data_IF_029423444150
#
_entry.id   IF_029423444150
#
_cell.length_a   1.000
_cell.length_b   1.000
_cell.length_c   1.000
_cell.angle_alpha   90.00
_cell.angle_beta   90.00
_cell.angle_gamma   90.00
#
_symmetry.space_group_name_H-M   'P 1'
#
loop_
_entity.id
_entity.type
_entity.pdbx_description
1 polymer ?
#
# COMPACT_ATOMS: atom_id res chain seq x y z
N UNK A 1 -28.99 -47.14 0.82
CA UNK A 1 -27.90 -45.76 1.32
C UNK A 1 -27.51 -44.99 -0.56
N UNK A 2 -28.66 -44.01 -0.31
CA UNK A 2 -28.05 -42.88 -1.99
C UNK A 2 -27.08 -42.15 -1.55
N UNK A 3 -26.15 -42.78 -2.53
CA UNK A 3 -25.30 -41.42 -2.45
C UNK A 3 -25.42 -40.64 -3.88
N UNK A 4 -25.75 -39.07 -3.52
CA UNK A 4 -26.35 -38.08 -4.40
C UNK A 4 -24.71 -37.55 -4.98
N UNK A 5 -24.65 -38.22 -6.49
CA UNK A 5 -23.74 -37.37 -7.16
C UNK A 5 -23.93 -35.99 -7.41
N UNK A 6 -22.83 -35.12 -7.13
CA UNK A 6 -22.84 -34.04 -7.69
C UNK A 6 -22.31 -33.43 -8.82
N UNK A 7 -23.19 -33.07 -10.20
CA UNK A 7 -22.98 -33.03 -10.78
C UNK A 7 -22.78 -31.29 -11.04
N UNK A 8 -21.19 -31.28 -10.61
CA UNK A 8 -21.05 -29.54 -10.96
C UNK A 8 -20.73 -29.47 -12.23
N UNK A 9 -21.06 -28.56 -12.55
CA UNK A 9 -21.79 -28.00 -13.97
C UNK A 9 -20.31 -27.99 -14.83
N UNK A 10 -20.05 -28.28 -16.07
CA UNK A 10 -18.98 -28.13 -17.08
C UNK A 10 -18.81 -26.94 -17.17
N UNK A 11 -18.28 -26.48 -16.43
CA UNK A 11 -17.56 -24.67 -16.11
C UNK A 11 -16.58 -24.63 -17.10
N UNK A 12 -16.17 -23.10 -17.53
CA UNK A 12 -15.15 -23.15 -18.72
C UNK A 12 -13.94 -23.06 -17.79
N UNK A 13 -13.19 -23.68 -17.46
CA UNK A 13 -12.00 -23.64 -16.96
C UNK A 13 -11.30 -22.82 -17.38
N UNK A 14 -10.49 -22.21 -16.01
CA UNK A 14 -9.97 -20.65 -15.94
C UNK A 14 -9.02 -20.43 -17.02
N UNK A 15 -8.21 -21.68 -17.33
CA UNK A 15 -7.00 -21.72 -18.95
C UNK A 15 -8.16 -22.04 -20.14
N UNK A 16 -9.02 -21.97 -20.17
CA UNK A 16 -9.62 -22.44 -21.38
C UNK A 16 -10.07 -20.61 -21.54
N UNK A 17 -10.15 -19.92 -21.08
CA UNK A 17 -10.97 -18.66 -21.30
C UNK A 17 -9.44 -17.41 -21.25
N UNK A 18 -8.42 -18.15 -20.66
CA UNK A 18 -7.21 -17.72 -21.34
C UNK A 18 -6.50 -17.44 -22.40
N UNK A 19 -7.02 -18.88 -23.05
CA UNK A 19 -6.55 -19.03 -24.28
C UNK A 19 -7.53 -18.69 -25.02
N UNK A 20 -8.87 -18.75 -24.88
CA UNK A 20 -9.63 -18.01 -26.02
C UNK A 20 -9.77 -16.26 -25.89
N UNK A 21 -9.01 -15.56 -24.62
CA UNK A 21 -8.73 -14.20 -24.73
C UNK A 21 -7.71 -14.04 -25.54
N UNK A 22 -6.20 -14.80 -25.62
CA UNK A 22 -5.40 -14.44 -26.48
C UNK A 22 -5.41 -14.74 -28.27
N UNK A 23 -6.97 -15.70 -28.54
CA UNK A 23 -6.75 -15.60 -30.09
C UNK A 23 -7.59 -14.15 -30.65
N UNK A 24 -8.03 -13.17 -30.00
CA UNK A 24 -8.57 -11.88 -30.69
C UNK A 24 -8.34 -11.02 -30.77
N UNK A 25 -6.85 -10.71 -30.42
CA UNK A 25 -6.18 -9.50 -30.74
C UNK A 25 -5.28 -9.33 -31.79
N UNK A 26 -5.41 -10.11 -32.74
CA UNK A 26 -4.42 -10.40 -34.01
C UNK A 26 -4.94 -9.33 -35.22
N UNK A 27 -6.01 -8.65 -35.33
CA UNK A 27 -6.11 -8.04 -36.59
C UNK A 27 -6.62 -6.09 -35.70
N UNK A 28 -5.46 -5.49 -35.75
CA UNK A 28 -5.78 -4.01 -35.83
C UNK A 28 -4.02 -3.29 -35.54
N UNK A 29 -3.59 -3.21 -36.90
CA UNK A 29 -2.56 -2.04 -36.32
C UNK A 29 -1.30 -2.13 -36.27
N UNK A 30 -0.60 -1.76 -36.76
CA UNK A 30 1.23 -1.76 -37.07
C UNK A 30 1.54 -0.68 -36.45
N UNK A 31 2.44 -0.81 -35.40
CA UNK A 31 3.20 0.19 -34.84
C UNK A 31 3.88 -0.30 -33.58
N UNK A 32 5.00 -0.26 -33.55
CA UNK A 32 6.26 -0.68 -33.09
C UNK A 32 5.66 -0.85 -30.85
N UNK A 33 5.53 -2.03 -30.80
CA UNK A 33 5.29 -2.04 -28.96
C UNK A 33 5.73 -3.48 -28.61
N UNK A 34 5.65 -4.79 -29.39
CA UNK A 34 5.85 -5.87 -28.99
C UNK A 34 6.99 -6.10 -28.40
N UNK A 35 7.40 -5.79 -26.94
CA UNK A 35 8.25 -6.36 -26.16
C UNK A 35 7.73 -7.74 -26.01
N UNK A 36 8.31 -8.61 -26.83
CA UNK A 36 8.23 -10.06 -25.95
C UNK A 36 8.40 -10.19 -24.64
N UNK A 37 7.40 -11.06 -23.99
CA UNK A 37 7.98 -10.99 -22.24
C UNK A 37 8.50 -12.74 -22.75
N UNK A 38 9.95 -12.28 -21.95
CA UNK A 38 10.81 -13.64 -22.36
C UNK A 38 10.51 -14.79 -20.88
N UNK A 39 9.77 -15.66 -21.36
CA UNK A 39 9.22 -16.54 -20.79
C UNK A 39 10.52 -17.30 -19.93
N UNK A 40 10.68 -16.81 -18.40
CA UNK A 40 11.22 -16.99 -17.76
C UNK A 40 12.15 -16.27 -16.74
N UNK A 41 11.31 -14.91 -16.75
CA UNK A 41 11.48 -14.12 -15.87
C UNK A 41 10.17 -13.85 -14.82
N UNK A 42 10.67 -14.59 -13.25
CA UNK A 42 9.64 -14.33 -12.75
C UNK A 42 9.31 -13.32 -11.66
N UNK A 43 9.97 -12.15 -12.37
CA UNK A 43 9.74 -10.90 -12.13
C UNK A 43 9.56 -9.94 -13.10
N UNK A 44 8.36 -9.20 -13.32
CA UNK A 44 8.04 -8.39 -13.78
C UNK A 44 8.95 -7.36 -13.51
N UNK A 45 9.86 -6.67 -14.71
CA UNK A 45 10.19 -5.14 -14.02
C UNK A 45 9.10 -3.67 -13.79
N UNK A 46 8.94 -4.22 -13.15
CA UNK A 46 8.29 -3.11 -12.29
C UNK A 46 8.96 -1.78 -11.79
N UNK A 47 9.21 -0.70 -12.82
CA UNK A 47 10.04 0.49 -12.23
C UNK A 47 9.62 0.19 -10.44
N UNK A 48 10.60 0.06 -9.91
CA UNK A 48 10.24 0.03 -8.10
C UNK A 48 8.99 0.87 -7.78
N UNK A 49 8.23 0.57 -7.17
CA UNK A 49 6.70 1.57 -6.76
C UNK A 49 7.27 2.89 -6.07
N UNK A 50 7.46 3.66 -7.20
CA UNK A 50 7.69 5.36 -6.04
C UNK A 50 6.57 5.52 -4.91
N UNK A 51 7.52 5.29 -3.89
CA UNK A 51 7.23 5.77 -2.67
C UNK A 51 6.85 7.64 -2.12
N UNK A 52 5.74 7.32 -2.90
CA UNK A 52 5.59 8.64 -2.76
C UNK A 52 4.77 9.24 -1.15
N UNK A 53 4.13 10.56 -0.80
CA UNK A 53 3.15 11.14 0.05
C UNK A 53 2.12 10.34 0.45
N UNK A 54 1.42 9.76 -1.10
CA UNK A 54 0.51 8.73 -0.41
C UNK A 54 0.87 7.53 0.11
N UNK A 55 2.19 7.14 0.00
CA UNK A 55 2.52 6.01 0.54
C UNK A 55 2.71 6.02 2.15
N UNK A 56 2.68 7.05 3.02
CA UNK A 56 2.61 7.61 4.27
C UNK A 56 1.33 7.54 4.76
N UNK A 57 1.72 6.89 6.38
CA UNK A 57 0.77 7.03 7.17
C UNK A 57 0.43 8.50 7.99
N UNK A 58 -0.10 8.97 7.91
CA UNK A 58 -0.07 10.35 8.74
C UNK A 58 -0.64 9.86 10.20
N UNK A 59 -0.23 10.13 11.43
CA UNK A 59 -0.38 10.15 12.24
C UNK A 59 -0.73 11.14 13.67
N UNK A 60 -1.73 11.32 13.88
CA UNK A 60 -2.02 12.35 15.21
C UNK A 60 -1.90 12.14 16.65
N UNK A 61 -1.26 12.72 17.38
CA UNK A 61 -1.15 12.73 18.86
C UNK A 61 -2.13 12.99 19.96
N UNK A 62 -3.12 12.55 20.66
CA UNK A 62 -3.65 13.45 21.69
C UNK A 62 -3.50 12.94 22.94
N UNK A 63 -2.70 14.08 24.14
CA UNK A 63 -2.06 13.53 25.25
C UNK A 63 -1.00 13.86 24.80
N UNK A 64 -0.28 15.26 24.69
CA UNK A 64 1.28 14.84 24.46
C UNK A 64 1.92 15.61 25.81
N UNK A 65 1.26 15.28 27.11
CA UNK A 65 1.95 15.99 28.04
C UNK A 65 3.32 14.52 28.39
N UNK A 66 3.60 14.85 29.76
CA UNK A 66 4.82 14.08 30.05
C UNK A 66 4.62 12.43 29.58
N UNK A 67 4.03 12.01 29.84
CA UNK A 67 4.09 10.68 29.45
C UNK A 67 4.02 9.88 28.03
N UNK A 68 3.08 11.00 27.66
CA UNK A 68 2.71 11.15 26.02
C UNK A 68 3.75 11.04 24.96
N UNK A 69 4.59 12.01 25.73
CA UNK A 69 5.77 12.94 24.90
C UNK A 69 6.68 11.62 24.63
N UNK A 70 6.82 11.18 26.32
CA UNK A 70 8.12 10.17 26.46
C UNK A 70 7.56 8.65 25.88
N UNK A 71 6.61 8.61 25.56
CA UNK A 71 6.30 7.37 24.66
C UNK A 71 5.61 7.16 23.18
N UNK A 72 4.49 7.85 22.99
CA UNK A 72 3.84 7.43 21.65
C UNK A 72 4.29 8.75 20.87
N UNK A 73 4.73 10.09 20.99
CA UNK A 73 4.89 10.67 20.42
C UNK A 73 6.82 10.53 20.12
N UNK A 74 7.53 10.21 20.89
CA UNK A 74 9.16 9.77 20.98
C UNK A 74 9.50 8.89 19.64
N UNK A 75 8.66 7.76 20.49
CA UNK A 75 8.36 6.18 19.92
C UNK A 75 8.53 6.23 18.72
N UNK A 76 7.10 6.82 17.97
CA UNK A 76 6.63 7.23 16.58
C UNK A 76 7.68 7.98 15.68
N UNK A 77 8.19 8.81 16.20
CA UNK A 77 9.34 10.24 15.16
C UNK A 77 10.47 9.48 15.24
N UNK A 78 11.02 8.56 16.35
CA UNK A 78 12.30 8.70 16.28
C UNK A 78 12.41 6.91 15.35
N UNK A 79 11.11 5.92 15.02
CA UNK A 79 11.13 5.31 14.46
C UNK A 79 9.90 5.62 12.63
N UNK A 80 9.89 6.93 12.76
CA UNK A 80 9.16 7.46 11.54
C UNK A 80 9.27 6.85 10.28
N UNK A 81 10.33 6.34 9.20
CA UNK A 81 10.94 5.96 8.38
C UNK A 81 10.70 4.51 8.25
N UNK A 82 11.39 3.76 9.50
CA UNK A 82 10.80 2.58 10.06
C UNK A 82 9.27 1.79 9.54
N UNK A 83 8.63 2.78 10.23
CA UNK A 83 6.74 2.45 10.03
C UNK A 83 6.46 3.23 9.00
N UNK A 84 7.21 3.77 7.97
CA UNK A 84 6.46 5.14 7.06
C UNK A 84 5.28 5.73 7.51
N UNK A 85 5.82 6.03 8.93
CA UNK A 85 4.89 7.33 10.13
C UNK A 85 4.95 8.74 9.36
N UNK A 86 4.41 9.40 9.49
CA UNK A 86 4.34 10.83 9.31
C UNK A 86 4.06 11.53 10.57
N UNK A 87 4.24 11.91 11.44
CA UNK A 87 3.59 12.74 12.43
C UNK A 87 3.38 14.17 12.06
N UNK A 88 2.01 14.19 12.08
CA UNK A 88 1.01 15.12 11.23
C UNK A 88 0.39 16.11 12.13
N UNK A 89 -0.13 15.97 13.37
CA UNK A 89 -0.54 17.08 14.25
C UNK A 89 -0.72 16.19 15.99
N UNK A 90 -0.52 17.10 16.90
CA UNK A 90 -1.04 17.23 18.07
C UNK A 90 -1.52 18.02 19.08
N UNK A 91 -2.59 17.35 19.98
CA UNK A 91 -3.61 17.76 20.39
C UNK A 91 -3.17 17.58 22.33
N UNK A 92 -3.41 18.67 22.41
CA UNK A 92 -3.80 18.42 24.59
C UNK A 92 -4.13 19.87 24.47
N UNK A 93 -5.05 19.86 26.05
CA UNK A 93 -5.38 20.79 26.74
C UNK A 93 -4.37 21.65 27.20
N UNK A 94 -3.01 21.10 27.65
CA UNK A 94 -1.94 22.52 27.82
C UNK A 94 -1.50 22.61 26.36
N UNK A 95 -1.35 24.14 26.12
CA UNK A 95 -0.78 24.48 25.18
C UNK A 95 0.84 24.15 25.01
N UNK A 96 1.42 24.56 26.22
CA UNK A 96 2.77 24.29 26.08
C UNK A 96 3.41 22.93 25.82
N UNK A 97 2.50 21.81 26.13
CA UNK A 97 3.05 20.40 25.93
C UNK A 97 2.51 19.97 24.38
N UNK A 98 1.22 20.93 23.81
CA UNK A 98 1.29 20.49 22.23
C UNK A 98 2.16 21.21 21.86
N UNK A 99 2.03 22.19 22.21
CA UNK A 99 3.52 23.36 21.30
C UNK A 99 5.27 22.72 21.17
N UNK A 100 5.09 21.86 22.53
CA UNK A 100 6.50 21.15 22.94
C UNK A 100 6.44 20.10 21.50
N UNK A 101 5.39 19.50 22.05
CA UNK A 101 5.47 18.12 20.68
C UNK A 101 5.19 18.65 19.61
N UNK A 102 4.37 19.33 18.83
CA UNK A 102 4.55 20.09 17.54
C UNK A 102 6.22 20.22 17.25
N UNK A 103 6.78 20.92 17.62
CA UNK A 103 7.96 21.95 17.70
C UNK A 103 9.44 20.35 17.15
N UNK A 104 9.36 19.33 18.57
CA UNK A 104 9.89 18.25 18.53
C UNK A 104 9.60 17.40 17.00
N UNK A 105 8.09 17.26 16.90
CA UNK A 105 7.87 16.60 15.44
C UNK A 105 8.38 17.85 14.12
N UNK A 106 8.21 18.77 14.33
CA UNK A 106 8.93 19.57 12.56
C UNK A 106 7.43 19.79 12.19
N UNK A 107 6.36 20.03 13.16
CA UNK A 107 4.75 20.09 12.68
C UNK A 107 4.05 21.97 13.20
N UNK A 108 5.18 22.11 13.58
CA UNK A 108 4.47 23.91 14.04
C UNK A 108 5.28 24.55 13.14
N UNK A 109 4.68 25.51 12.48
CA UNK A 109 4.89 27.66 12.23
C UNK A 109 5.37 27.90 13.15
#
# INVERSE_FOLDING_TARGET
>A
MSQLQDKSATGSNRRRFIKQATAVTAVAGAGNLIRTPVYGQNQAPSTGRVIGANDRVNVGFVGVGNQGFNTHVQQIKNNAAKHNAQPAAACDVFSEYRDRAKEFMGIGS
#
